data_IF_580497128718
#
_entry.id   IF_580497128718
#
_cell.length_a   1.000
_cell.length_b   1.000
_cell.length_c   1.000
_cell.angle_alpha   90.00
_cell.angle_beta   90.00
_cell.angle_gamma   90.00
#
_symmetry.space_group_name_H-M   'P 1'
#
loop_
_entity.id
_entity.type
_entity.pdbx_description
1 polymer ?
#
# COMPACT_ATOMS: atom_id res chain seq x y z
N UNK A 1 -2.25 -44.72 22.58
CA UNK A 1 -1.65 -42.83 22.16
C UNK A 1 -2.59 -42.71 21.13
N UNK A 2 -3.59 -41.56 21.84
CA UNK A 2 -4.68 -40.67 21.05
C UNK A 2 -4.21 -39.60 20.26
N UNK A 3 -4.56 -39.71 18.96
CA UNK A 3 -4.40 -37.99 18.55
C UNK A 3 -5.53 -37.36 19.17
N UNK A 4 -5.18 -35.68 19.71
CA UNK A 4 -6.04 -35.24 19.43
C UNK A 4 -6.13 -34.37 18.08
N UNK A 5 -7.37 -34.18 18.00
CA UNK A 5 -8.02 -33.14 16.89
C UNK A 5 -7.89 -32.04 16.95
N UNK A 6 -7.43 -31.35 16.14
CA UNK A 6 -7.34 -29.89 16.59
C UNK A 6 -9.09 -29.68 16.05
N UNK A 7 -9.61 -28.71 16.94
CA UNK A 7 -11.34 -28.16 17.12
C UNK A 7 -10.96 -27.28 15.48
N UNK A 8 -11.20 -27.55 14.79
CA UNK A 8 -11.82 -26.80 13.77
C UNK A 8 -12.39 -25.46 14.46
N UNK A 9 -12.03 -24.53 14.43
CA UNK A 9 -12.51 -22.90 14.67
C UNK A 9 -14.25 -23.17 13.62
N UNK A 10 -14.99 -23.11 14.91
CA UNK A 10 -16.79 -22.51 14.32
C UNK A 10 -16.21 -21.77 13.43
N UNK A 11 -16.40 -21.42 12.20
CA UNK A 11 -16.91 -19.89 11.49
C UNK A 11 -18.24 -19.72 12.18
N UNK A 12 -17.97 -18.61 12.74
CA UNK A 12 -19.33 -17.89 13.39
C UNK A 12 -20.56 -18.40 12.77
N UNK A 13 -22.00 -18.52 12.38
CA UNK A 13 -22.49 -18.48 11.72
C UNK A 13 -22.90 -17.33 11.27
N UNK A 14 -23.41 -17.21 9.93
CA UNK A 14 -23.47 -15.96 9.00
C UNK A 14 -24.62 -14.86 9.85
N UNK A 15 -24.33 -14.26 10.01
CA UNK A 15 -25.37 -13.30 10.83
C UNK A 15 -26.35 -12.88 9.81
N UNK A 16 -27.52 -11.74 10.64
CA UNK A 16 -28.68 -11.95 9.59
C UNK A 16 -28.60 -11.24 8.95
N UNK A 17 -29.12 -11.35 7.09
CA UNK A 17 -28.48 -10.41 5.94
C UNK A 17 -29.00 -8.65 6.34
N UNK A 18 -28.48 -8.38 5.95
CA UNK A 18 -28.02 -6.76 6.20
C UNK A 18 -29.98 -6.17 5.15
N UNK A 19 -30.27 -5.26 6.30
CA UNK A 19 -31.77 -5.18 5.28
C UNK A 19 -31.21 -3.59 4.99
N UNK A 20 -32.37 -3.69 3.76
CA UNK A 20 -32.10 -1.89 2.97
C UNK A 20 -31.92 -0.88 3.44
N UNK A 21 -32.52 -0.66 4.56
CA UNK A 21 -32.13 0.30 5.39
C UNK A 21 -30.76 0.39 6.03
N UNK A 22 -30.16 -0.52 6.53
CA UNK A 22 -28.86 -0.62 6.88
C UNK A 22 -27.40 0.11 5.86
N UNK A 23 -28.25 -0.46 3.95
CA UNK A 23 -27.24 -0.50 3.03
C UNK A 23 -27.42 0.88 2.61
N UNK A 24 -28.32 1.41 2.72
CA UNK A 24 -28.60 2.78 2.60
C UNK A 24 -28.20 3.93 3.00
N UNK A 25 -27.78 3.42 4.27
CA UNK A 25 -26.82 4.58 5.63
C UNK A 25 -25.58 4.10 5.18
N UNK A 26 -25.34 2.50 4.96
CA UNK A 26 -23.78 2.26 4.41
C UNK A 26 -23.28 2.80 3.36
N UNK A 27 -23.83 2.86 2.36
CA UNK A 27 -23.72 4.01 0.99
C UNK A 27 -23.75 5.49 1.47
N UNK A 28 -24.58 6.12 2.24
CA UNK A 28 -24.42 7.47 1.96
C UNK A 28 -23.27 7.84 3.18
N UNK A 29 -22.81 7.13 4.16
CA UNK A 29 -21.35 7.29 4.93
C UNK A 29 -20.31 6.77 4.30
N UNK A 30 -19.92 5.50 2.92
CA UNK A 30 -19.02 5.83 1.93
C UNK A 30 -19.06 7.03 0.55
N UNK A 31 -20.10 7.33 0.65
CA UNK A 31 -20.24 8.83 -0.19
C UNK A 31 -19.36 10.04 0.31
N UNK A 32 -19.51 10.29 1.47
CA UNK A 32 -18.97 10.99 2.13
C UNK A 32 -17.64 10.91 2.49
N UNK A 33 -16.79 9.74 2.64
CA UNK A 33 -15.22 9.17 3.23
C UNK A 33 -14.56 9.98 2.05
N UNK A 34 -13.54 10.55 2.72
CA UNK A 34 -12.37 11.08 2.40
C UNK A 34 -11.06 9.90 1.87
N UNK A 35 -11.01 9.58 3.48
CA UNK A 35 -10.45 8.21 3.47
C UNK A 35 -11.10 7.02 4.16
N UNK A 36 -10.44 5.89 4.03
CA UNK A 36 -10.37 4.03 4.44
C UNK A 36 -10.69 4.23 6.12
N UNK A 37 -11.48 4.07 6.45
CA UNK A 37 -12.06 3.89 8.58
C UNK A 37 -10.28 2.73 8.66
N UNK A 38 -9.37 3.41 9.51
CA UNK A 38 -8.61 2.57 9.92
C UNK A 38 -9.21 2.30 11.26
N UNK A 39 -8.97 0.84 11.52
CA UNK A 39 -9.93 -0.12 12.85
C UNK A 39 -8.67 -0.17 13.53
N UNK A 40 -8.79 0.16 15.25
CA UNK A 40 -7.84 -0.16 16.29
C UNK A 40 -7.92 -0.37 17.32
N UNK A 41 -7.68 -1.93 17.64
CA UNK A 41 -7.93 -2.58 18.75
C UNK A 41 -7.48 -1.77 19.78
N UNK A 42 -8.18 -1.65 21.13
CA UNK A 42 -8.33 -1.33 22.50
C UNK A 42 -8.07 -2.19 23.33
N UNK A 43 -8.02 -3.57 23.11
CA UNK A 43 -7.88 -4.48 24.11
C UNK A 43 -9.21 -5.00 25.10
N UNK A 44 -10.58 -3.61 24.88
CA UNK A 44 -11.33 -4.26 25.27
C UNK A 44 -12.35 -4.14 24.24
N UNK A 45 -12.17 -4.04 22.85
CA UNK A 45 -12.79 -3.72 21.96
C UNK A 45 -12.28 -2.62 20.78
N UNK A 46 -12.65 -2.10 19.90
CA UNK A 46 -12.07 -1.40 18.58
C UNK A 46 -12.80 0.00 18.60
N UNK A 47 -12.25 0.31 17.71
CA UNK A 47 -12.04 1.56 17.27
C UNK A 47 -12.54 2.07 16.04
N UNK A 48 -13.04 2.80 14.97
CA UNK A 48 -12.92 3.51 13.79
C UNK A 48 -12.11 4.63 13.58
N UNK A 49 -11.80 4.86 12.91
CA UNK A 49 -11.05 6.53 12.70
C UNK A 49 -10.93 6.91 11.06
N UNK A 50 -11.53 7.90 10.67
CA UNK A 50 -11.75 8.10 9.16
C UNK A 50 -11.42 9.16 8.98
N UNK A 51 -11.87 9.86 7.89
CA UNK A 51 -11.66 11.31 7.37
C UNK A 51 -12.72 11.09 6.48
N UNK A 52 -13.44 12.44 6.35
CA UNK A 52 -15.12 12.45 5.73
C UNK A 52 -15.32 13.96 5.20
N UNK A 53 -16.36 14.00 4.69
CA UNK A 53 -16.88 15.79 4.64
C UNK A 53 -18.06 15.36 4.79
N UNK A 54 -18.06 16.85 5.83
CA UNK A 54 -19.33 17.34 6.45
C UNK A 54 -20.55 17.65 5.52
N UNK A 55 -21.97 18.76 5.99
CA UNK A 55 -22.65 19.14 4.95
C UNK A 55 -22.02 20.55 4.30
N UNK A 56 -20.73 20.77 5.23
CA UNK A 56 -20.53 22.23 4.28
C UNK A 56 -18.88 22.10 3.54
N UNK A 57 -19.33 20.32 3.10
CA UNK A 57 -18.23 20.37 2.34
C UNK A 57 -16.74 20.13 3.33
N UNK A 58 -16.58 20.74 4.22
CA UNK A 58 -15.38 20.68 5.28
C UNK A 58 -14.93 19.07 5.56
N UNK A 59 -13.33 18.85 5.37
CA UNK A 59 -12.75 17.73 5.73
C UNK A 59 -12.70 17.37 7.38
N UNK A 60 -13.56 16.44 8.19
CA UNK A 60 -13.79 16.18 9.66
C UNK A 60 -13.09 14.58 9.51
N UNK A 61 -12.45 14.64 11.23
CA UNK A 61 -11.92 13.32 11.52
C UNK A 61 -12.84 12.85 12.29
N UNK A 62 -13.51 11.45 12.10
CA UNK A 62 -14.50 10.98 12.68
C UNK A 62 -13.56 10.19 13.28
N UNK A 63 -14.19 9.50 14.49
CA UNK A 63 -14.21 8.30 15.50
C UNK A 63 -15.18 7.42 15.89
N UNK A 64 -15.07 6.43 15.82
CA UNK A 64 -16.65 5.59 16.34
C UNK A 64 -15.86 4.72 17.08
N UNK A 65 -16.51 4.69 18.36
CA UNK A 65 -16.32 3.52 19.36
C UNK A 65 -17.50 2.54 19.45
N UNK A 66 -17.58 1.34 18.70
CA UNK A 66 -18.80 0.77 18.82
C UNK A 66 -19.23 -0.02 20.16
N UNK A 67 -20.02 -0.01 20.73
CA UNK A 67 -20.17 -0.29 22.08
C UNK A 67 -21.34 -1.44 22.18
N UNK A 68 -22.17 -2.07 21.42
CA UNK A 68 -23.39 -2.53 21.42
C UNK A 68 -23.00 -3.52 20.31
N UNK A 69 -23.64 -4.99 20.17
CA UNK A 69 -23.51 -5.89 19.23
C UNK A 69 -23.89 -5.67 17.73
N UNK A 70 -24.90 -4.62 17.66
CA UNK A 70 -25.59 -4.19 16.52
C UNK A 70 -24.41 -3.11 16.00
N UNK A 71 -23.73 -2.33 17.06
CA UNK A 71 -23.23 -1.05 16.43
C UNK A 71 -21.46 -2.20 16.37
N UNK A 72 -20.84 -2.91 17.05
CA UNK A 72 -19.86 -3.26 16.23
C UNK A 72 -20.33 -4.08 14.99
N UNK A 73 -21.16 -4.69 14.97
CA UNK A 73 -21.42 -5.53 13.36
C UNK A 73 -21.77 -4.32 12.50
N UNK A 74 -22.15 -3.30 12.78
CA UNK A 74 -22.07 -2.08 11.51
C UNK A 74 -21.48 -1.99 11.35
N UNK A 75 -19.87 -1.39 12.57
CA UNK A 75 -19.02 -0.61 12.05
C UNK A 75 -18.04 -1.94 11.16
N UNK A 76 -18.63 -2.77 11.92
CA UNK A 76 -17.43 -4.08 11.26
C UNK A 76 -18.17 -4.11 9.41
N UNK A 77 -19.20 -3.76 9.38
CA UNK A 77 -20.21 -3.70 7.83
C UNK A 77 -19.12 -2.58 7.18
N UNK A 78 -19.62 -1.44 8.01
CA UNK A 78 -18.52 -0.35 7.52
C UNK A 78 -17.28 -0.32 7.10
N UNK A 79 -16.62 -0.86 7.62
CA UNK A 79 -15.36 -0.83 7.83
C UNK A 79 -15.08 -2.25 6.18
N UNK A 80 -16.08 -2.79 6.39
CA UNK A 80 -15.37 -4.35 5.37
C UNK A 80 -15.63 -3.51 3.83
N UNK A 81 -16.98 -2.86 3.73
CA UNK A 81 -17.51 -1.87 2.65
C UNK A 81 -16.40 -0.90 2.07
N UNK A 82 -16.09 -0.43 2.70
CA UNK A 82 -14.99 0.73 2.49
C UNK A 82 -13.97 0.40 2.51
N UNK A 83 -13.32 -1.24 2.52
CA UNK A 83 -12.21 -1.90 2.00
C UNK A 83 -12.18 -2.84 0.71
N UNK A 84 -13.55 -2.88 0.51
CA UNK A 84 -14.14 -4.19 -0.58
C UNK A 84 -13.83 -5.61 0.03
N UNK A 85 -13.98 -5.65 1.55
CA UNK A 85 -13.90 -7.00 2.25
C UNK A 85 -15.17 -7.87 1.64
N UNK A 86 -14.86 -8.99 1.71
CA UNK A 86 -16.11 -10.05 1.98
C UNK A 86 -16.78 -9.98 1.39
N UNK A 87 -18.20 -10.12 1.60
CA UNK A 87 -19.44 -9.56 0.43
C UNK A 87 -19.08 -8.30 -0.31
N UNK A 88 -18.43 -7.31 -0.02
CA UNK A 88 -18.14 -6.05 -0.29
C UNK A 88 -17.06 -6.20 -1.43
N UNK A 89 -16.20 -7.08 -1.70
CA UNK A 89 -15.40 -7.55 -2.41
C UNK A 89 -15.67 -7.11 -3.82
N UNK A 90 -15.01 -5.94 -4.40
CA UNK A 90 -15.08 -5.97 -6.19
C UNK A 90 -13.99 -6.42 -6.75
N UNK A 91 -14.34 -7.17 -7.89
CA UNK A 91 -13.68 -8.11 -8.27
C UNK A 91 -12.47 -6.75 -9.32
N UNK A 92 -11.09 -7.17 -9.30
CA UNK A 92 -10.34 -6.49 -9.47
C UNK A 92 -10.24 -6.66 -11.12
N UNK A 93 -10.80 -4.97 -11.81
CA UNK A 93 -11.00 -5.28 -13.42
C UNK A 93 -9.90 -5.57 -14.32
N UNK A 94 -10.40 -6.80 -15.09
CA UNK A 94 -9.12 -7.75 -15.76
C UNK A 94 -8.43 -6.28 -17.02
N UNK A 95 -7.77 -5.42 -16.50
CA UNK A 95 -7.04 -5.25 -17.35
C UNK A 95 -5.94 -5.44 -17.91
N UNK A 96 -5.15 -4.62 -19.09
CA UNK A 96 -4.02 -5.59 -19.56
C UNK A 96 -2.90 -4.96 -18.60
N UNK A 97 -1.71 -6.15 -18.19
CA UNK A 97 -0.58 -5.29 -17.54
C UNK A 97 0.37 -4.72 -18.04
N UNK A 98 1.13 -3.47 -17.76
CA UNK A 98 2.02 -2.92 -18.17
C UNK A 98 2.75 -3.75 -18.88
N UNK A 99 3.20 -3.25 -20.20
CA UNK A 99 4.32 -4.28 -21.55
C UNK A 99 5.11 -3.19 -20.84
N UNK A 100 6.40 -3.48 -20.99
CA UNK A 100 7.56 -3.54 -21.26
C UNK A 100 8.25 -3.91 -22.44
N UNK A 101 9.20 -3.39 -22.68
CA UNK A 101 10.57 -3.02 -23.56
C UNK A 101 11.48 -4.70 -23.15
N UNK A 102 11.90 -5.22 -24.05
CA UNK A 102 12.98 -6.45 -23.41
C UNK A 102 14.37 -6.05 -22.40
N UNK A 103 14.26 -5.05 -23.73
CA UNK A 103 15.45 -3.78 -22.61
C UNK A 103 15.26 -3.83 -21.15
N UNK A 104 14.47 -3.23 -21.22
CA UNK A 104 13.90 -2.77 -19.68
C UNK A 104 13.75 -3.83 -18.91
N UNK A 105 13.10 -5.14 -19.24
CA UNK A 105 13.13 -6.28 -18.78
C UNK A 105 14.32 -6.91 -18.25
N UNK A 106 15.44 -7.06 -19.11
CA UNK A 106 16.68 -7.21 -18.70
C UNK A 106 17.17 -6.46 -17.56
N UNK A 107 17.24 -5.05 -17.63
CA UNK A 107 17.75 -4.48 -16.73
C UNK A 107 17.59 -4.53 -15.29
N UNK A 108 15.93 -4.66 -15.67
CA UNK A 108 15.07 -5.17 -14.29
C UNK A 108 15.17 -6.64 -13.28
N UNK A 109 16.05 -7.60 -14.46
CA UNK A 109 16.11 -8.46 -14.24
C UNK A 109 17.69 -8.56 -13.73
N UNK A 110 18.48 -7.60 -13.75
CA UNK A 110 19.76 -7.67 -13.52
C UNK A 110 19.75 -6.93 -11.70
N UNK A 111 18.85 -6.17 -12.11
CA UNK A 111 18.86 -5.12 -10.35
C UNK A 111 18.31 -6.57 -9.13
N UNK A 112 17.09 -7.66 -9.78
CA UNK A 112 16.48 -8.12 -8.95
C UNK A 112 17.82 -9.27 -8.53
N UNK A 113 19.06 -9.72 -9.22
CA UNK A 113 19.88 -10.66 -8.96
C UNK A 113 20.69 -9.90 -8.23
N UNK A 114 20.77 -8.19 -8.14
CA UNK A 114 22.38 -8.06 -7.60
C UNK A 114 21.29 -6.32 -6.90
N UNK A 115 20.68 -6.53 -5.81
CA UNK A 115 19.62 -5.11 -5.48
C UNK A 115 20.61 -4.25 -4.50
N UNK A 116 21.76 -5.06 -3.73
CA UNK A 116 22.63 -4.07 -3.15
C UNK A 116 23.62 -2.73 -4.38
N UNK A 117 23.66 -3.31 -5.48
CA UNK A 117 24.59 -2.70 -6.54
C UNK A 117 23.87 -1.65 -6.55
N UNK A 118 23.45 -0.05 -7.02
CA UNK A 118 23.31 0.91 -7.20
C UNK A 118 23.87 0.66 -8.98
N UNK A 119 24.39 0.61 -9.66
CA UNK A 119 25.18 0.40 -10.73
C UNK A 119 24.21 -0.07 -11.79
N UNK A 120 23.32 -1.05 -11.48
CA UNK A 120 22.20 -1.86 -11.92
C UNK A 120 20.70 -0.88 -11.66
N UNK A 121 20.75 -0.14 -10.88
CA UNK A 121 19.45 1.51 -10.39
C UNK A 121 20.25 2.02 -11.45
N UNK A 122 21.30 3.09 -11.72
CA UNK A 122 21.94 3.96 -12.63
C UNK A 122 21.73 3.50 -14.06
N UNK A 123 22.31 2.90 -14.59
CA UNK A 123 22.16 1.72 -15.51
C UNK A 123 20.32 2.21 -16.08
N UNK A 124 19.78 1.37 -15.41
CA UNK A 124 18.01 1.84 -14.80
C UNK A 124 18.00 3.11 -15.58
N UNK A 125 18.09 3.77 -14.65
CA UNK A 125 17.83 6.05 -14.73
C UNK A 125 18.33 5.64 -16.22
N UNK A 126 19.60 5.57 -16.75
CA UNK A 126 20.01 5.82 -17.71
C UNK A 126 19.04 5.60 -18.75
N UNK A 127 18.87 4.38 -18.52
CA UNK A 127 17.57 3.90 -19.90
C UNK A 127 15.91 4.88 -19.98
N UNK A 128 15.68 4.99 -18.90
CA UNK A 128 14.47 5.91 -18.47
C UNK A 128 14.73 6.75 -18.36
N UNK A 129 15.55 7.40 -18.49
CA UNK A 129 16.05 9.33 -19.20
C UNK A 129 15.78 9.05 -20.90
N UNK A 130 16.47 8.46 -21.68
CA UNK A 130 16.38 8.20 -23.12
C UNK A 130 15.21 7.97 -23.31
N UNK A 131 14.63 6.93 -22.75
CA UNK A 131 13.32 7.03 -23.19
C UNK A 131 12.40 8.17 -22.52
N UNK A 132 12.70 9.60 -22.26
CA UNK A 132 12.21 10.30 -21.58
C UNK A 132 10.92 10.04 -20.30
N UNK A 133 11.21 9.51 -19.83
CA UNK A 133 10.97 8.92 -18.83
C UNK A 133 11.60 9.71 -17.51
N UNK A 134 10.61 10.70 -16.62
CA UNK A 134 11.38 11.91 -15.59
C UNK A 134 11.80 10.71 -14.47
N UNK A 135 11.11 9.57 -14.09
CA UNK A 135 11.73 8.78 -12.85
C UNK A 135 13.34 8.29 -13.22
N UNK A 136 13.86 8.12 -14.33
CA UNK A 136 15.42 8.12 -14.82
C UNK A 136 16.07 9.11 -13.66
N UNK A 137 15.87 10.27 -14.02
CA UNK A 137 16.46 11.44 -13.12
C UNK A 137 15.94 10.93 -11.86
N UNK A 138 14.88 11.35 -10.78
CA UNK A 138 14.92 10.52 -9.80
C UNK A 138 15.29 9.71 -9.41
N UNK A 139 15.59 8.62 -9.70
CA UNK A 139 16.37 7.35 -9.16
C UNK A 139 17.98 7.89 -9.29
N UNK A 140 18.52 8.48 -10.25
CA UNK A 140 19.60 9.17 -9.77
C UNK A 140 20.06 9.70 -8.85
N UNK A 141 18.74 10.79 -8.80
CA UNK A 141 19.09 11.80 -7.67
C UNK A 141 19.04 11.05 -6.08
N UNK A 142 17.97 9.70 -6.54
CA UNK A 142 18.10 8.95 -4.82
C UNK A 142 19.73 8.83 -4.46
N UNK A 143 20.04 7.63 -5.53
CA UNK A 143 21.45 6.88 -5.40
C UNK A 143 22.11 8.07 -5.16
N UNK A 144 22.41 8.88 -6.04
CA UNK A 144 23.30 10.11 -5.33
C UNK A 144 23.34 10.80 -4.20
N UNK A 145 22.18 10.62 -3.44
CA UNK A 145 21.72 11.69 -1.92
C UNK A 145 22.34 10.80 -1.24
N UNK A 146 22.21 9.35 -1.52
CA UNK A 146 22.40 8.38 -0.67
C UNK A 146 23.86 7.87 -0.29
N UNK A 147 25.06 8.22 -1.19
CA UNK A 147 26.38 8.48 -1.15
C UNK A 147 27.08 9.96 -0.83
N UNK A 148 26.02 10.94 -0.33
CA UNK A 148 26.78 12.09 0.12
C UNK A 148 26.33 11.85 1.24
N UNK A 149 27.27 12.36 2.26
CA UNK A 149 27.17 12.61 3.80
C UNK A 149 26.32 13.59 4.36
N UNK A 150 25.39 13.29 5.43
CA UNK A 150 23.70 14.25 5.70
C UNK A 150 24.07 15.69 5.74
N UNK A 151 25.78 16.42 5.92
CA UNK A 151 26.32 17.71 6.00
C UNK A 151 26.62 18.20 4.83
N UNK A 152 26.61 17.40 3.45
CA UNK A 152 26.95 17.72 2.20
C UNK A 152 26.56 18.71 1.64
N UNK A 153 27.18 19.88 1.10
CA UNK A 153 26.59 21.28 1.01
C UNK A 153 25.23 20.98 -0.13
N UNK A 154 25.91 19.74 -1.41
CA UNK A 154 24.78 19.89 -2.44
C UNK A 154 23.56 18.66 -2.45
N UNK A 155 23.75 18.06 -1.05
CA UNK A 155 22.69 17.26 -0.56
C UNK A 155 21.11 18.23 -0.59
N UNK A 156 21.37 19.36 -0.24
CA UNK A 156 20.17 19.78 0.13
C UNK A 156 19.34 20.02 -1.53
N UNK A 157 20.39 20.66 -2.24
CA UNK A 157 20.15 21.14 -3.71
C UNK A 157 19.56 19.75 -4.71
N UNK A 158 20.13 18.80 -4.10
CA UNK A 158 19.45 17.28 -5.27
C UNK A 158 18.39 16.96 -4.38
N UNK A 159 18.28 16.66 -2.90
CA UNK A 159 16.89 16.78 -2.31
C UNK A 159 15.77 17.47 -2.95
N UNK A 160 15.90 18.68 -2.92
CA UNK A 160 14.55 19.63 -3.26
C UNK A 160 14.58 19.35 -4.45
N UNK A 161 15.37 19.42 -5.89
CA UNK A 161 15.38 18.68 -7.45
C UNK A 161 14.34 17.30 -7.05
N UNK A 162 14.80 16.60 -6.22
CA UNK A 162 14.14 14.84 -6.07
C UNK A 162 12.18 15.02 -5.44
N UNK A 163 12.42 16.13 -4.52
CA UNK A 163 10.79 16.29 -3.84
C UNK A 163 10.16 17.31 -5.17
N UNK A 164 10.97 18.11 -6.21
CA UNK A 164 10.10 18.24 -7.12
C UNK A 164 9.54 17.41 -7.91
N UNK A 165 10.47 16.47 -8.68
CA UNK A 165 10.20 15.66 -9.49
C UNK A 165 9.14 14.53 -8.53
N UNK A 166 8.89 14.56 -7.19
CA UNK A 166 7.74 13.79 -7.04
C UNK A 166 6.68 13.88 -6.47
N UNK A 167 6.47 15.57 -6.26
CA UNK A 167 6.01 16.24 -6.74
C UNK A 167 4.85 16.43 -8.10
N UNK A 168 5.54 16.54 -8.78
CA UNK A 168 4.98 16.72 -10.36
C UNK A 168 4.58 15.21 -11.14
N UNK A 169 5.52 14.13 -10.76
CA UNK A 169 5.26 12.93 -11.31
C UNK A 169 5.28 11.50 -10.73
N UNK A 170 5.00 11.79 -9.15
CA UNK A 170 4.38 10.82 -8.71
C UNK A 170 3.12 9.91 -8.70
N UNK A 171 2.07 10.52 -8.64
CA UNK A 171 0.90 10.08 -8.98
C UNK A 171 1.28 8.99 -10.24
N UNK A 172 1.60 9.81 -11.37
CA UNK A 172 1.96 8.96 -12.87
C UNK A 172 2.98 7.54 -12.49
N UNK A 173 3.92 7.50 -11.65
CA UNK A 173 4.50 6.63 -11.06
C UNK A 173 3.29 5.34 -10.75
N UNK A 174 2.76 5.76 -9.36
CA UNK A 174 2.05 5.19 -8.84
C UNK A 174 1.03 5.16 -9.62
N UNK A 175 0.53 5.34 -10.83
CA UNK A 175 -1.24 4.80 -11.41
C UNK A 175 -1.19 3.76 -11.77
N UNK A 176 -0.34 2.77 -12.25
CA UNK A 176 -0.31 1.38 -12.55
C UNK A 176 -0.61 0.72 -11.06
N UNK A 177 -0.24 0.98 -10.19
CA UNK A 177 -0.84 0.23 -8.83
C UNK A 177 -2.23 0.74 -8.26
N UNK A 178 -2.32 2.32 -8.20
CA UNK A 178 -3.48 2.45 -8.19
C UNK A 178 -4.65 1.95 -9.19
N UNK A 179 -4.35 1.88 -10.13
CA UNK A 179 -5.30 1.15 -11.06
C UNK A 179 -5.66 -0.43 -10.60
N UNK A 180 -5.12 -0.93 -9.70
CA UNK A 180 -5.05 -2.45 -8.91
C UNK A 180 -5.91 -2.37 -7.38
N UNK A 181 -6.10 -0.78 -6.73
CA UNK A 181 -6.30 -0.61 -5.65
C UNK A 181 -5.45 -0.35 -4.49
N UNK A 182 -4.05 -0.58 -4.49
CA UNK A 182 -3.04 -0.46 -4.00
C UNK A 182 -2.62 1.28 -3.89
N UNK A 183 -2.92 1.60 -2.96
CA UNK A 183 -2.21 3.17 -2.87
C UNK A 183 -1.80 3.86 -1.30
N UNK A 184 -0.40 4.34 -1.68
CA UNK A 184 0.40 4.89 -0.39
C UNK A 184 -0.67 5.79 -0.40
N UNK A 185 -1.54 5.92 0.81
CA UNK A 185 -2.31 6.83 1.52
C UNK A 185 -2.27 6.95 2.81
N UNK A 186 -2.20 8.58 3.64
CA UNK A 186 -1.89 8.78 4.99
C UNK A 186 -3.41 9.76 5.13
N UNK A 187 -4.44 9.11 5.85
CA UNK A 187 -5.69 9.63 6.01
C UNK A 187 -6.60 10.15 4.47
N UNK A 188 -6.03 9.85 3.57
CA UNK A 188 -6.17 9.78 2.47
C UNK A 188 -5.73 11.01 1.46
N UNK A 189 -4.80 11.28 1.77
CA UNK A 189 -3.49 11.94 1.43
C UNK A 189 -2.66 11.26 1.03
N UNK A 190 -2.56 11.31 -0.53
CA UNK A 190 -1.04 10.53 -1.52
C UNK A 190 -0.17 10.70 -0.57
N UNK A 191 0.69 9.77 -0.41
CA UNK A 191 1.84 10.00 0.39
C UNK A 191 2.92 8.59 0.31
N UNK A 192 3.35 9.31 -1.28
CA UNK A 192 4.28 8.09 -2.30
C UNK A 192 5.85 7.80 -1.30
N UNK A 193 5.83 8.71 -0.28
CA UNK A 193 7.41 8.21 0.03
C UNK A 193 7.26 7.00 1.34
N UNK A 194 6.09 6.78 1.27
CA UNK A 194 5.72 5.45 1.89
C UNK A 194 6.38 4.13 1.54
N UNK A 195 6.32 4.00 -0.18
CA UNK A 195 6.50 2.95 -0.68
C UNK A 195 7.79 2.89 -1.61
N UNK A 196 8.56 4.35 -1.12
CA UNK A 196 9.26 4.31 -2.13
C UNK A 196 11.22 3.92 -1.44
N UNK A 197 12.15 3.18 -2.30
CA UNK A 197 13.17 3.27 -1.56
C UNK A 197 13.42 4.51 -1.49
N UNK A 198 14.22 4.86 -0.06
CA UNK A 198 14.74 6.38 -0.32
C UNK A 198 16.25 6.50 -0.68
N UNK A 199 16.58 5.51 -1.02
CA UNK A 199 18.21 5.10 -1.77
C UNK A 199 17.87 4.95 -3.28
N UNK A 200 16.83 4.04 -3.68
CA UNK A 200 17.00 4.46 -4.71
C UNK A 200 15.46 4.66 -5.79
N UNK A 201 15.19 5.37 -5.27
CA UNK A 201 13.77 5.79 -5.55
C UNK A 201 12.61 5.11 -6.24
N UNK A 202 12.77 3.57 -6.06
CA UNK A 202 11.86 2.76 -6.78
C UNK A 202 10.37 2.25 -5.81
N UNK A 203 9.32 1.35 -6.17
CA UNK A 203 8.32 1.30 -5.56
C UNK A 203 9.13 0.01 -5.32
N UNK A 204 9.26 -0.66 -3.84
CA UNK A 204 9.94 -1.72 -3.27
C UNK A 204 9.32 -2.48 -2.28
N UNK A 205 8.34 -1.61 -1.65
CA UNK A 205 7.07 -1.66 -0.63
C UNK A 205 5.78 -2.09 -0.98
N UNK A 206 4.68 -2.76 -0.84
CA UNK A 206 3.32 -2.34 -0.92
C UNK A 206 2.86 -3.20 -0.05
N UNK A 207 1.89 -2.52 0.91
CA UNK A 207 0.71 -2.84 1.73
C UNK A 207 -0.77 -3.56 0.79
N UNK A 208 -0.98 -4.01 1.08
CA UNK A 208 -2.37 -4.69 0.47
C UNK A 208 -3.60 -4.85 1.43
N UNK A 209 -4.58 -3.74 1.23
CA UNK A 209 -5.55 -3.81 2.28
C UNK A 209 -6.87 -3.94 1.47
N UNK A 210 -6.59 -5.30 0.26
CA UNK A 210 -7.99 -6.16 -0.26
C UNK A 210 -7.56 -7.08 -0.64
N UNK A 211 -9.00 -7.84 -0.67
CA UNK A 211 -9.16 -9.41 -1.35
C UNK A 211 -8.51 -9.39 -2.68
N UNK A 212 -8.85 -10.32 -3.53
CA UNK A 212 -8.68 -10.75 -4.83
C UNK A 212 -7.31 -9.98 -5.98
N UNK A 213 -6.52 -9.48 -5.07
CA UNK A 213 -5.59 -8.64 -5.24
C UNK A 213 -4.25 -9.84 -5.94
N UNK A 214 -4.10 -10.67 -5.16
CA UNK A 214 -3.30 -12.10 -4.76
C UNK A 214 -4.14 -13.23 -4.52
N UNK A 215 -4.06 -14.64 -5.71
CA UNK A 215 -3.08 -14.64 -6.37
C UNK A 215 -3.70 -13.91 -8.26
N UNK A 216 -4.82 -13.54 -7.87
CA UNK A 216 -5.49 -13.50 -8.93
C UNK A 216 -5.31 -11.85 -10.10
N UNK A 217 -4.16 -10.80 -9.46
CA UNK A 217 -3.79 -9.94 -10.76
C UNK A 217 -1.79 -10.03 -10.15
N UNK A 218 -1.78 -10.96 -9.72
CA UNK A 218 -0.18 -11.00 -9.16
C UNK A 218 0.59 -10.31 -10.49
N UNK A 219 0.48 -10.90 -12.03
CA UNK A 219 1.47 -10.68 -12.59
C UNK A 219 1.20 -8.94 -12.70
N UNK A 220 0.26 -8.68 -12.64
CA UNK A 220 -0.37 -6.84 -13.41
C UNK A 220 0.64 -6.16 -11.95
N UNK A 221 0.44 -6.72 -10.71
CA UNK A 221 1.08 -6.23 -9.34
C UNK A 221 2.58 -6.04 -9.71
N UNK A 222 3.54 -6.94 -10.17
CA UNK A 222 5.00 -7.45 -9.75
C UNK A 222 5.20 -6.40 -11.35
N UNK A 223 4.03 -6.23 -12.53
CA UNK A 223 4.43 -5.69 -13.70
C UNK A 223 4.31 -4.06 -13.43
N UNK A 224 3.46 -3.58 -12.18
CA UNK A 224 3.41 -2.13 -11.64
C UNK A 224 4.18 -1.60 -10.79
N UNK A 225 5.02 -2.95 -9.79
CA UNK A 225 6.47 -2.12 -9.13
C UNK A 225 6.94 -3.40 -9.28
N UNK A 226 8.00 -3.60 -10.21
CA UNK A 226 9.06 -4.90 -10.62
C UNK A 226 10.04 -4.68 -9.64
N UNK A 227 9.83 -3.64 -8.82
CA UNK A 227 11.06 -3.72 -7.64
C UNK A 227 10.92 -4.21 -6.37
N UNK A 228 9.57 -4.42 -6.67
CA UNK A 228 8.92 -5.13 -4.75
C UNK A 228 9.83 -6.50 -3.88
N UNK A 229 9.93 -5.73 -2.99
CA UNK A 229 10.61 -6.16 -2.09
C UNK A 229 9.89 -7.20 -0.63
N UNK A 230 9.16 -5.91 -0.28
CA UNK A 230 8.26 -6.35 0.64
C UNK A 230 6.47 -6.09 0.62
N UNK A 231 6.40 -7.07 1.19
CA UNK A 231 4.49 -7.40 0.80
C UNK A 231 3.96 -7.08 2.40
N UNK A 232 3.24 -6.12 2.80
CA UNK A 232 2.46 -6.15 4.04
C UNK A 232 1.34 -6.23 3.72
N UNK A 233 0.50 -7.46 4.53
CA UNK A 233 -1.23 -7.24 4.10
C UNK A 233 -1.73 -7.30 5.24
N UNK A 234 -2.97 -6.09 5.30
CA UNK A 234 -3.85 -5.53 6.61
C UNK A 234 -4.71 -6.94 6.75
N UNK A 235 -5.45 -6.44 7.72
CA UNK A 235 -6.15 -7.81 8.43
C UNK A 235 -7.25 -8.24 7.39
N UNK A 236 -7.63 -9.42 7.01
CA UNK A 236 -8.61 -10.19 6.62
C UNK A 236 -7.92 -10.25 5.02
N UNK A 237 -7.10 -10.07 4.52
CA UNK A 237 -6.77 -10.30 2.71
C UNK A 237 -6.01 -11.23 2.48
N UNK A 238 -5.32 -12.16 3.18
CA UNK A 238 -4.50 -13.15 3.17
C UNK A 238 -5.29 -14.51 2.75
N UNK A 239 -5.13 -14.57 0.99
CA UNK A 239 -5.12 -16.00 0.59
C UNK A 239 -4.00 -17.08 0.60
N UNK A 240 -3.50 -17.61 2.10
CA UNK A 240 -2.21 -18.52 2.01
C UNK A 240 -2.22 -19.58 1.01
N UNK A 241 -3.08 -20.04 0.58
CA UNK A 241 -3.29 -21.51 -0.49
C UNK A 241 -2.46 -20.76 -2.05
N UNK A 242 -3.57 -19.85 -2.02
CA UNK A 242 -3.02 -18.90 -3.05
C UNK A 242 -2.10 -18.32 -3.13
N UNK A 243 -1.34 -17.55 -2.45
CA UNK A 243 0.08 -17.09 -2.19
C UNK A 243 1.26 -18.05 -2.58
N UNK A 244 0.94 -19.09 -2.43
CA UNK A 244 1.78 -20.14 -2.87
C UNK A 244 1.63 -20.61 -3.80
N UNK A 245 0.95 -20.19 -4.73
CA UNK A 245 0.91 -20.49 -6.09
C UNK A 245 1.42 -19.32 -7.25
N UNK A 246 1.61 -18.16 -6.79
CA UNK A 246 2.41 -16.95 -7.21
C UNK A 246 3.63 -17.20 -7.34
N UNK A 247 4.51 -17.36 -8.38
CA UNK A 247 5.64 -17.43 -8.68
C UNK A 247 6.79 -16.47 -8.55
N UNK A 248 6.50 -15.04 -8.69
CA UNK A 248 6.87 -14.09 -8.32
C UNK A 248 7.17 -13.26 -7.04
N UNK A 249 6.40 -14.31 -5.77
CA UNK A 249 7.22 -14.10 -4.69
C UNK A 249 8.31 -14.18 -4.40
N UNK A 250 9.32 -15.25 -5.71
CA UNK A 250 10.32 -15.44 -5.55
C UNK A 250 11.17 -14.56 -5.02
N UNK A 251 10.57 -13.10 -5.53
CA UNK A 251 11.48 -11.90 -5.29
C UNK A 251 11.21 -11.09 -4.37
N UNK A 252 10.03 -11.46 -3.39
CA UNK A 252 10.19 -10.47 -1.82
C UNK A 252 11.20 -11.05 -0.94
N UNK A 253 11.73 -10.18 -0.55
CA UNK A 253 12.68 -10.63 0.86
C UNK A 253 11.73 -10.45 2.04
N UNK A 254 10.50 -9.89 1.87
CA UNK A 254 10.18 -9.58 3.47
C UNK A 254 8.62 -9.82 2.92
N UNK A 255 7.99 -10.79 3.79
CA UNK A 255 6.20 -11.01 3.86
C UNK A 255 6.09 -10.20 5.11
N UNK A 256 5.39 -9.52 5.62
CA UNK A 256 4.49 -9.31 7.07
C UNK A 256 3.04 -9.68 6.55
N UNK A 257 2.81 -10.51 7.60
CA UNK A 257 1.66 -11.24 7.60
C UNK A 257 1.23 -10.75 9.24
N UNK A 258 1.69 -9.92 9.80
CA UNK A 258 1.20 -9.49 11.25
C UNK A 258 0.18 -8.39 11.07
N UNK A 259 -0.61 -9.55 11.91
CA UNK A 259 -2.32 -8.77 11.95
C UNK A 259 -2.42 -7.93 12.69
N UNK A 260 -1.15 -6.70 12.88
CA UNK A 260 -1.11 -5.97 14.10
C UNK A 260 -0.59 -4.27 13.15
N UNK A 261 -1.87 -3.65 12.92
CA UNK A 261 -1.75 -1.83 12.41
C UNK A 261 -0.82 -1.48 13.21
N UNK A 262 0.59 -1.47 12.88
CA UNK A 262 1.82 -1.04 13.26
C UNK A 262 1.71 0.31 12.20
N UNK A 263 1.14 1.00 12.66
CA UNK A 263 1.46 3.07 12.87
C UNK A 263 2.63 3.13 13.52
N UNK A 264 4.05 2.54 13.13
CA UNK A 264 5.12 3.21 13.37
C UNK A 264 5.09 4.45 12.36
N UNK A 265 4.84 5.43 13.30
CA UNK A 265 5.05 6.66 12.70
C UNK A 265 6.57 7.10 13.25
N UNK A 266 7.50 6.28 12.25
CA UNK A 266 8.78 6.68 11.93
C UNK A 266 8.64 8.36 11.20
N UNK A 267 8.70 9.26 12.02
CA UNK A 267 8.47 10.71 11.68
C UNK A 267 9.97 10.55 11.66
N UNK A 268 10.91 10.29 10.60
CA UNK A 268 12.19 10.97 10.31
C UNK A 268 12.05 12.42 10.46
N UNK A 269 11.73 13.42 12.00
CA UNK A 269 12.19 14.66 11.64
C UNK A 269 13.26 14.19 11.67
N UNK A 270 13.48 15.29 10.69
CA UNK A 270 15.09 15.43 10.69
C UNK A 270 15.42 16.64 11.76
N UNK A 271 16.13 16.13 12.96
CA UNK A 271 16.40 16.97 13.50
C UNK A 271 17.81 17.92 13.22
N UNK A 272 17.33 19.15 13.20
CA UNK A 272 17.76 19.82 13.09
C UNK A 272 16.90 21.55 13.88
N UNK A 273 17.37 21.47 14.76
CA UNK A 273 17.52 22.90 15.42
C UNK A 273 18.58 22.44 16.52
N UNK A 274 19.73 23.36 16.35
CA UNK A 274 20.43 23.27 17.55
C UNK A 274 19.97 23.81 18.56
N UNK A 275 20.47 23.46 20.06
CA UNK A 275 21.04 24.51 21.30
C UNK A 275 22.68 23.79 21.34
#
# INVERSE_FOLDING_TARGET
>A
MARKRAAKEAESPPGPPMTDAERAELDARLDRMISKPNKADTGAGFFLLWTQRDAADQARVMIWHPETEDEIRSANLFHDAAHGLGDFARAVKKEKSVRRAAEETALINAILQNRADDTGYLVYADYLTENGNPQGDFIRLCVEIERLPPDHPERVEKINRREALLAAHGEDWYAPLGRLGPRPDIFGTFAPWLWLSAAHGVIDEVVIDRSGLLPESAARLFAAAPFLRKLEFTKGHLNLTGLAKVKQLAQIDELDLSTGGSLVFGVVIGNGVCG
#
